data_IF_395313003607
#
_entry.id   IF_395313003607
#
_cell.length_a   1.000
_cell.length_b   1.000
_cell.length_c   1.000
_cell.angle_alpha   90.00
_cell.angle_beta   90.00
_cell.angle_gamma   90.00
#
_symmetry.space_group_name_H-M   'P 1'
#
loop_
_entity.id
_entity.type
_entity.pdbx_description
1 polymer ?
#
# COMPACT_ATOMS: atom_id res chain seq x y z
N UNK A 1 12.56 -26.53 1.18
CA UNK A 1 13.11 -25.96 0.41
C UNK A 1 12.79 -24.65 0.17
N UNK A 2 13.77 -23.46 -0.09
CA UNK A 2 13.35 -21.96 0.22
C UNK A 2 12.80 -21.89 -1.06
N UNK A 3 11.43 -21.05 -1.40
CA UNK A 3 10.95 -20.80 -2.16
C UNK A 3 11.63 -20.05 -2.67
N UNK A 4 11.87 -19.52 -4.49
CA UNK A 4 12.95 -18.10 -4.59
C UNK A 4 11.34 -17.45 -4.71
N UNK A 5 11.54 -16.40 -4.31
CA UNK A 5 10.33 -14.91 -4.65
C UNK A 5 10.57 -14.73 -6.25
N UNK A 6 9.64 -14.78 -6.93
CA UNK A 6 9.45 -14.27 -8.58
C UNK A 6 9.72 -13.12 -8.61
N UNK A 7 10.27 -12.13 -9.76
CA UNK A 7 10.16 -10.85 -10.35
C UNK A 7 9.29 -11.64 -11.21
N UNK A 8 8.27 -9.84 -11.12
CA UNK A 8 7.19 -9.72 -12.52
C UNK A 8 8.26 -9.74 -13.83
N UNK A 9 7.37 -10.64 -14.68
CA UNK A 9 7.82 -11.03 -16.00
C UNK A 9 7.65 -9.44 -16.76
N UNK A 10 7.18 -8.66 -16.18
CA UNK A 10 6.28 -7.54 -17.05
C UNK A 10 6.06 -6.55 -15.73
N UNK A 11 6.55 -5.21 -16.39
CA UNK A 11 6.49 -4.10 -14.93
C UNK A 11 4.70 -4.10 -14.85
N UNK A 12 4.43 -3.58 -13.85
CA UNK A 12 2.60 -3.62 -13.57
C UNK A 12 2.43 -2.11 -13.14
N UNK A 13 1.30 -1.41 -13.99
CA UNK A 13 1.28 -0.19 -12.76
C UNK A 13 0.17 -0.23 -11.37
N UNK A 14 1.15 0.89 -10.68
CA UNK A 14 0.93 1.12 -9.45
C UNK A 14 0.36 2.24 -9.08
N UNK A 15 -0.19 2.64 -8.12
CA UNK A 15 -0.63 4.26 -7.64
C UNK A 15 -0.09 4.50 -5.99
N UNK A 16 -0.35 5.35 -5.97
CA UNK A 16 1.26 5.73 -4.68
C UNK A 16 -0.02 6.75 -4.51
N UNK A 17 -0.44 6.97 -3.12
CA UNK A 17 -1.80 8.21 -2.30
C UNK A 17 -1.14 8.44 -0.88
N UNK A 18 -0.43 9.74 -1.58
CA UNK A 18 -0.53 10.09 0.16
C UNK A 18 -1.46 10.82 0.86
N UNK A 19 -1.18 10.81 1.77
CA UNK A 19 -2.90 11.01 2.93
C UNK A 19 -2.26 11.87 3.87
N UNK A 20 -2.52 12.94 4.22
CA UNK A 20 -1.95 14.28 4.65
C UNK A 20 -2.55 15.83 4.40
N UNK A 21 -3.48 16.05 5.28
CA UNK A 21 -4.08 17.49 5.26
C UNK A 21 -2.88 18.46 4.92
N UNK A 22 -1.89 18.04 5.80
CA UNK A 22 -0.98 19.20 6.12
C UNK A 22 -0.16 18.90 4.69
N UNK A 23 -0.10 18.03 3.66
CA UNK A 23 1.08 17.97 2.74
C UNK A 23 -0.52 18.45 1.36
N UNK A 24 -2.04 18.28 1.83
CA UNK A 24 -2.78 18.63 0.83
C UNK A 24 -2.87 20.13 0.69
N UNK A 25 -2.72 20.42 1.94
CA UNK A 25 -2.97 22.61 1.81
C UNK A 25 -1.51 22.96 1.37
N UNK A 26 -0.20 22.51 1.36
CA UNK A 26 1.15 22.71 0.75
C UNK A 26 1.50 23.11 2.29
N UNK A 27 1.26 23.00 3.66
CA UNK A 27 1.77 22.98 4.68
C UNK A 27 3.07 22.35 4.89
N UNK A 28 3.26 21.03 4.15
CA UNK A 28 4.39 20.01 4.50
C UNK A 28 4.41 19.78 3.37
N UNK A 29 5.88 19.32 3.20
CA UNK A 29 6.31 18.49 2.09
C UNK A 29 6.34 17.01 2.09
N UNK A 30 5.78 16.41 1.23
CA UNK A 30 5.34 14.73 1.09
C UNK A 30 6.72 14.48 0.80
N UNK A 31 7.47 13.87 1.97
CA UNK A 31 8.65 13.09 1.69
C UNK A 31 8.49 10.90 1.72
N UNK A 32 7.34 10.91 2.22
CA UNK A 32 6.94 9.18 2.30
C UNK A 32 6.66 8.70 0.73
N UNK A 33 6.07 9.75 -0.30
CA UNK A 33 4.99 9.29 -1.39
C UNK A 33 6.37 8.87 -2.38
N UNK A 34 7.12 10.24 -2.67
CA UNK A 34 8.49 9.53 -3.54
C UNK A 34 8.90 8.92 -3.20
N UNK A 35 9.34 7.99 -1.73
CA UNK A 35 10.29 7.42 -1.32
C UNK A 35 9.68 5.77 -1.52
N UNK A 36 7.84 5.75 -1.70
CA UNK A 36 6.85 5.10 -2.25
C UNK A 36 6.86 4.39 -3.90
N UNK A 37 7.36 5.15 -4.40
CA UNK A 37 7.21 5.30 -6.08
C UNK A 37 8.85 4.80 -6.29
N UNK A 38 9.85 4.89 -5.72
CA UNK A 38 10.93 4.51 -5.66
C UNK A 38 11.34 3.17 -5.22
N UNK A 39 10.61 2.48 -4.47
CA UNK A 39 10.93 1.46 -3.91
C UNK A 39 9.88 0.52 -4.73
N UNK A 40 8.76 0.62 -5.07
CA UNK A 40 7.77 0.25 -6.00
C UNK A 40 8.69 0.09 -7.39
N UNK A 41 9.14 0.82 -8.10
CA UNK A 41 9.60 0.27 -9.19
C UNK A 41 10.91 -0.40 -8.90
N UNK A 42 11.91 -1.11 -7.76
CA UNK A 42 12.81 -2.05 -7.74
C UNK A 42 12.08 -3.04 -7.48
N UNK A 43 10.67 -3.40 -7.66
CA UNK A 43 9.74 -4.64 -7.63
C UNK A 43 8.59 -5.10 -8.96
N UNK A 44 9.12 -3.68 -9.92
CA UNK A 44 8.80 -3.73 -11.49
C UNK A 44 6.90 -3.14 -10.94
N UNK A 45 6.78 -2.56 -10.28
CA UNK A 45 5.79 -1.53 -10.17
C UNK A 45 5.49 0.18 -10.42
N UNK A 46 5.53 0.46 -11.42
CA UNK A 46 5.36 1.66 -12.02
C UNK A 46 4.38 2.28 -11.60
N UNK A 47 4.91 3.85 -10.97
CA UNK A 47 3.86 4.99 -10.45
C UNK A 47 4.13 5.79 -11.39
N UNK A 48 3.49 6.47 -11.95
CA UNK A 48 3.88 8.03 -12.94
C UNK A 48 3.64 9.33 -11.97
N UNK A 49 2.96 9.11 -10.91
CA UNK A 49 3.22 10.54 -9.96
C UNK A 49 2.56 10.03 -8.34
N UNK A 50 3.02 10.35 -7.66
CA UNK A 50 1.89 10.58 -6.18
C UNK A 50 0.63 11.45 -6.54
N UNK A 51 -0.51 11.01 -5.85
CA UNK A 51 -1.49 11.80 -5.43
C UNK A 51 -1.84 11.93 -3.96
N UNK A 52 -1.62 13.45 -3.41
CA UNK A 52 -1.69 13.61 -2.33
C UNK A 52 -3.11 14.28 -1.91
N UNK A 53 -3.92 13.38 -1.07
CA UNK A 53 -5.13 13.90 -0.51
C UNK A 53 -5.39 14.08 0.92
N UNK A 54 -6.66 15.20 1.30
CA UNK A 54 -6.29 15.32 2.66
C UNK A 54 -6.92 14.27 3.27
N UNK A 55 -6.82 13.98 5.08
CA UNK A 55 -7.47 12.97 5.72
C UNK A 55 -8.98 12.60 5.35
N UNK A 56 -9.34 11.73 6.02
CA UNK A 56 -10.91 11.28 5.82
C UNK A 56 -11.25 9.74 4.92
N UNK A 57 -12.08 9.93 5.09
CA UNK A 57 -12.77 8.51 4.88
C UNK A 57 -12.95 8.31 3.27
N UNK A 58 -13.76 9.28 2.67
CA UNK A 58 -14.37 9.82 1.62
C UNK A 58 -13.26 10.29 0.11
N UNK A 59 -12.02 10.68 0.75
CA UNK A 59 -10.99 11.27 0.11
C UNK A 59 -10.14 10.43 0.03
N UNK A 60 -9.86 9.73 1.08
CA UNK A 60 -8.77 8.17 0.77
C UNK A 60 -9.71 7.25 -0.36
N UNK A 61 -10.87 6.75 0.16
CA UNK A 61 -11.66 5.88 -0.67
C UNK A 61 -11.85 6.45 -2.75
N UNK A 62 -12.22 7.60 -2.70
CA UNK A 62 -12.25 8.00 -4.30
C UNK A 62 -10.81 8.23 -4.81
N UNK A 63 -9.75 8.79 -4.57
CA UNK A 63 -8.35 8.29 -5.02
C UNK A 63 -7.88 6.53 -4.90
N UNK A 64 -8.39 5.91 -3.99
CA UNK A 64 -8.01 4.58 -4.05
C UNK A 64 -9.13 4.12 -5.83
N UNK A 65 -10.74 4.32 -5.58
CA UNK A 65 -10.91 3.85 -6.69
C UNK A 65 -10.58 4.39 -8.27
N UNK A 66 -10.38 5.55 -7.91
CA UNK A 66 -10.15 6.41 -8.94
C UNK A 66 -8.36 6.21 -9.20
N UNK A 67 -7.52 5.31 -8.91
CA UNK A 67 -6.33 4.73 -9.43
C UNK A 67 -7.06 3.17 -9.37
N UNK A 68 -7.49 2.23 -9.30
CA UNK A 68 -8.21 1.02 -9.97
C UNK A 68 -8.84 1.49 -11.22
N UNK A 69 -9.79 2.34 -11.51
CA UNK A 69 -10.54 3.15 -12.56
C UNK A 69 -9.19 3.22 -13.82
N UNK A 70 -8.17 3.70 -13.46
CA UNK A 70 -7.01 3.65 -14.35
C UNK A 70 -6.39 2.48 -14.51
N UNK A 71 -6.43 1.76 -14.02
CA UNK A 71 -5.71 0.47 -14.19
C UNK A 71 -4.60 -0.28 -13.62
N UNK A 72 -4.72 0.89 -12.10
CA UNK A 72 -3.43 0.47 -11.15
C UNK A 72 -3.57 -0.97 -10.82
N UNK A 73 -2.71 -1.91 -10.36
CA UNK A 73 -2.76 -3.48 -9.85
C UNK A 73 -2.19 -3.70 -8.58
N UNK A 74 -1.47 -2.48 -8.41
CA UNK A 74 -1.11 -2.05 -6.78
C UNK A 74 -1.35 -0.68 -6.30
N UNK A 75 -1.80 -0.41 -5.08
CA UNK A 75 -2.39 0.81 -4.98
C UNK A 75 -1.71 1.08 -3.54
N UNK A 76 -0.65 1.75 -2.97
CA UNK A 76 -0.51 2.01 -1.87
C UNK A 76 -0.89 3.21 -1.70
N UNK A 77 -1.03 3.61 -0.72
CA UNK A 77 -1.33 4.50 1.09
C UNK A 77 -0.30 4.90 1.69
N UNK A 78 0.06 6.48 1.74
CA UNK A 78 1.11 6.21 3.25
C UNK A 78 0.32 7.44 3.77
N UNK A 79 0.26 7.23 5.37
CA UNK A 79 -0.49 7.85 6.23
C UNK A 79 -1.88 7.63 6.32
N UNK A 80 -2.66 8.50 7.67
CA UNK A 80 -3.44 8.29 8.17
C UNK A 80 -4.08 6.71 8.69
N UNK A 81 -2.83 6.01 9.26
CA UNK A 81 -2.70 4.68 9.53
C UNK A 81 -2.64 4.49 11.14
N UNK A 82 -2.48 5.72 11.73
CA UNK A 82 -2.77 5.84 13.45
C UNK A 82 -3.99 5.93 14.74
N UNK A 83 -3.68 6.00 15.30
CA UNK A 83 -5.34 6.54 16.26
C UNK A 83 -5.82 7.61 16.57
N UNK A 84 -5.63 8.43 15.59
CA UNK A 84 -6.39 9.77 16.07
C UNK A 84 -7.25 9.75 15.33
N UNK A 85 -8.56 10.66 15.77
CA UNK A 85 -9.81 10.78 15.01
C UNK A 85 -9.51 11.16 13.46
N UNK A 86 -8.40 11.55 12.85
CA UNK A 86 -7.88 11.88 10.90
C UNK A 86 -7.42 10.76 10.45
N UNK A 87 -6.73 9.88 11.62
CA UNK A 87 -6.46 8.71 11.02
C UNK A 87 -7.37 7.77 10.62
N UNK A 88 -8.09 7.81 9.03
CA UNK A 88 -9.42 6.82 8.63
C UNK A 88 -8.82 6.24 7.34
N UNK A 89 -7.23 6.65 7.12
CA UNK A 89 -7.66 5.59 5.93
C UNK A 89 -7.68 4.16 5.87
N UNK A 90 -7.80 3.22 7.42
CA UNK A 90 -8.32 1.83 7.21
C UNK A 90 -9.43 1.73 7.14
N UNK A 91 -10.17 2.61 7.35
CA UNK A 91 -11.79 2.63 7.49
C UNK A 91 -11.96 2.88 5.97
N UNK A 92 -11.35 3.60 5.51
CA UNK A 92 -11.69 3.93 3.50
C UNK A 92 -11.66 2.57 3.12
N UNK A 93 -10.18 1.78 3.16
CA UNK A 93 -9.73 0.86 2.62
C UNK A 93 -10.61 -0.45 3.10
N UNK A 94 -10.77 -0.79 3.87
CA UNK A 94 -11.49 -2.02 4.40
C UNK A 94 -12.77 -2.35 3.79
N UNK A 95 -13.58 -1.93 3.06
CA UNK A 95 -14.90 -1.64 2.16
C UNK A 95 -14.95 -2.14 1.10
N UNK A 96 -13.40 -1.83 0.37
CA UNK A 96 -12.94 -2.30 -0.89
C UNK A 96 -12.39 -3.45 -0.92
N UNK A 97 -12.06 -4.01 0.32
CA UNK A 97 -10.92 -5.59 -0.13
C UNK A 97 -11.99 -6.72 0.08
N UNK A 98 -12.01 -7.15 -0.91
CA UNK A 98 -12.63 -9.19 -0.98
C UNK A 98 -12.23 -9.60 0.00
N UNK A 99 -10.80 -10.17 0.58
CA UNK A 99 -10.03 -10.30 1.30
C UNK A 99 -8.92 -9.50 1.85
N UNK A 100 -8.50 -9.95 3.16
CA UNK A 100 -7.26 -9.65 3.64
C UNK A 100 -6.38 -10.09 3.71
N UNK A 101 -5.24 -9.84 3.97
CA UNK A 101 -3.96 -10.59 3.75
C UNK A 101 -3.20 -10.32 5.23
N UNK A 102 -4.02 -10.55 6.18
CA UNK A 102 -3.80 -10.27 7.73
C UNK A 102 -2.29 -10.87 7.89
N UNK A 103 -1.93 -11.80 7.70
CA UNK A 103 -0.36 -12.17 7.58
C UNK A 103 0.71 -11.26 7.14
N UNK A 104 0.53 -10.54 5.79
CA UNK A 104 1.18 -9.64 5.55
C UNK A 104 0.91 -8.38 6.84
N UNK A 105 0.11 -8.28 7.13
CA UNK A 105 -0.19 -7.17 7.47
C UNK A 105 0.96 -7.33 9.07
N UNK A 106 0.59 -8.47 9.61
CA UNK A 106 1.31 -9.17 10.48
C UNK A 106 2.90 -9.10 10.63
N UNK A 107 3.21 -9.33 9.51
CA UNK A 107 4.69 -9.32 9.00
C UNK A 107 5.58 -7.90 8.42
N UNK A 108 4.14 -6.81 8.33
CA UNK A 108 4.87 -5.48 8.26
C UNK A 108 5.19 -4.65 9.42
N UNK A 109 4.22 -5.27 10.66
CA UNK A 109 4.45 -4.93 12.16
C UNK A 109 5.33 -5.38 12.63
N UNK A 110 5.71 -6.36 12.74
CA UNK A 110 6.68 -7.19 12.83
C UNK A 110 8.38 -6.84 12.66
N UNK A 111 8.19 -6.59 11.28
CA UNK A 111 9.66 -5.73 10.75
C UNK A 111 9.76 -4.45 11.03
N UNK A 112 8.67 -3.90 11.07
CA UNK A 112 8.60 -2.44 11.91
C UNK A 112 8.97 -2.38 13.38
N UNK A 113 8.73 -3.17 13.98
CA UNK A 113 8.83 -3.17 15.50
C UNK A 113 10.57 -3.13 15.75
N UNK A 114 11.33 -4.09 14.82
CA UNK A 114 13.00 -4.11 15.07
C UNK A 114 13.06 -2.64 14.79
N UNK A 115 12.80 -1.66 14.33
CA UNK A 115 12.98 0.21 14.08
C UNK A 115 12.81 0.79 15.17
N UNK A 116 11.17 0.33 15.40
CA UNK A 116 10.40 1.64 16.33
C UNK A 116 9.47 0.81 16.93
N UNK A 117 8.87 1.12 18.32
CA UNK A 117 8.08 0.75 18.94
C UNK A 117 6.67 1.19 18.59
N UNK A 118 6.51 2.14 17.96
CA UNK A 118 5.73 2.83 17.84
C UNK A 118 4.82 2.40 15.80
N UNK A 119 5.68 1.26 15.20
CA UNK A 119 4.56 0.46 14.76
C UNK A 119 4.18 -0.33 14.83
N UNK A 120 3.62 -0.59 16.25
CA UNK A 120 2.54 -1.44 17.10
C UNK A 120 1.68 -0.55 16.79
N UNK A 121 1.26 0.66 16.85
CA UNK A 121 0.87 1.58 16.57
C UNK A 121 -0.41 1.44 15.11
N UNK A 122 0.50 1.21 13.84
CA UNK A 122 -0.31 0.79 12.65
C UNK A 122 -1.32 0.33 12.74
N UNK A 123 -2.71 0.97 12.26
CA UNK A 123 -3.81 -0.08 11.94
C UNK A 123 -3.49 -0.40 10.25
N UNK A 124 -2.73 -0.36 9.97
CA UNK A 124 -2.76 -0.56 8.03
C UNK A 124 -2.88 -1.55 7.66
N UNK A 125 -3.97 -1.44 6.84
CA UNK A 125 -4.35 -2.54 5.99
C UNK A 125 -3.02 -3.46 4.84
N UNK A 126 -3.77 -4.59 4.55
CA UNK A 126 -3.10 -4.93 3.51
C UNK A 126 -4.20 -6.02 2.92
N UNK A 127 -4.61 -6.35 1.28
CA UNK A 127 -5.93 -7.02 1.09
C UNK A 127 -5.88 -6.70 -0.47
N UNK A 128 -6.78 -8.15 -1.19
CA UNK A 128 -7.09 -7.51 -2.32
C UNK A 128 -8.55 -7.27 -2.72
N UNK A 129 -8.75 -6.30 -3.53
CA UNK A 129 -10.36 -6.09 -3.68
C UNK A 129 -11.12 -7.12 -4.58
N UNK A 130 -10.58 -8.46 -5.40
CA UNK A 130 -11.33 -9.11 -5.87
C UNK A 130 -10.11 -9.98 -5.70
N UNK A 131 -11.01 -11.60 -5.82
CA UNK A 131 -10.17 -12.85 -5.71
C UNK A 131 -9.51 -13.48 -6.96
N UNK A 132 -10.33 -12.58 -8.29
CA UNK A 132 -10.12 -12.84 -9.68
C UNK A 132 -9.33 -12.48 -10.06
N UNK A 133 -8.84 -12.72 -11.39
CA UNK A 133 -7.57 -11.50 -12.11
C UNK A 133 -7.54 -10.73 -12.21
N UNK A 134 -8.64 -9.96 -12.15
CA UNK A 134 -8.62 -8.04 -11.92
C UNK A 134 -9.07 -7.98 -10.65
N UNK A 135 -8.55 -8.79 -9.50
CA UNK A 135 -7.73 -8.39 -8.27
C UNK A 135 -7.01 -7.43 -8.28
N UNK A 136 -6.91 -6.17 -7.38
CA UNK A 136 -5.73 -5.24 -7.37
C UNK A 136 -5.74 -5.31 -5.91
N UNK A 137 -3.82 -5.52 -5.58
CA UNK A 137 -3.39 -5.42 -4.13
C UNK A 137 -3.53 -3.67 -3.50
N UNK A 138 -4.16 -3.91 -2.39
CA UNK A 138 -4.08 -2.27 -1.78
C UNK A 138 -3.14 -2.50 -0.47
N UNK A 139 -2.13 -1.36 -0.35
CA UNK A 139 -0.89 -1.50 0.51
C UNK A 139 -1.66 -0.55 1.21
N UNK A 140 -1.89 -0.37 2.56
CA UNK A 140 -1.58 0.76 3.54
C UNK A 140 -0.26 0.98 4.08
N UNK A 141 0.27 2.22 4.12
CA UNK A 141 2.11 2.43 4.85
C UNK A 141 1.74 3.36 6.12
N UNK A 142 2.10 3.55 6.88
CA UNK A 142 2.27 4.74 7.94
C UNK A 142 2.92 5.86 7.01
N UNK A 143 2.29 6.63 7.60
CA UNK A 143 2.82 8.39 6.77
C UNK A 143 4.21 8.60 7.11
N UNK A 144 5.46 8.05 7.77
CA UNK A 144 6.71 8.35 7.80
C UNK A 144 7.57 7.76 6.78
N UNK A 145 8.84 8.29 6.38
CA UNK A 145 9.90 7.30 5.14
C UNK A 145 9.99 5.92 5.98
N UNK A 146 10.58 6.40 7.09
CA UNK A 146 10.69 4.62 7.86
C UNK A 146 9.25 3.56 7.80
N UNK A 147 8.31 3.98 7.71
CA UNK A 147 7.09 3.22 7.68
C UNK A 147 6.66 2.90 6.16
N UNK A 148 7.05 3.80 5.20
CA UNK A 148 6.73 3.21 3.63
C UNK A 148 8.22 1.87 3.20
N UNK A 149 9.50 2.30 4.07
CA UNK A 149 10.27 1.40 3.88
C UNK A 149 10.04 0.26 4.13
N UNK A 150 10.08 0.30 5.32
CA UNK A 150 9.76 -1.29 6.15
C UNK A 150 8.23 -1.89 5.43
N UNK A 151 7.49 -1.01 5.01
CA UNK A 151 6.21 -1.74 4.85
C UNK A 151 6.46 -2.62 2.97
N UNK A 152 7.14 -1.45 2.59
CA UNK A 152 7.57 -2.21 1.14
C UNK A 152 8.61 -3.11 0.79
N UNK A 153 9.89 -3.22 2.15
CA UNK A 153 10.29 -4.01 2.37
C UNK A 153 10.10 -5.57 2.80
N UNK A 154 8.59 -5.25 3.01
CA UNK A 154 7.66 -6.60 3.35
C UNK A 154 6.76 -7.16 2.19
N UNK A 155 6.19 -6.01 1.55
CA UNK A 155 5.13 -6.39 0.52
C UNK A 155 5.67 -6.55 -0.61
N UNK A 156 6.40 -5.54 -1.17
CA UNK A 156 7.55 -5.45 -2.33
C UNK A 156 7.76 -7.07 -3.01
N UNK A 157 8.21 -7.87 -2.26
CA UNK A 157 9.03 -9.50 -2.82
C UNK A 157 7.39 -10.02 -3.26
N UNK A 158 6.53 -9.91 -2.34
CA UNK A 158 5.26 -10.76 -2.29
C UNK A 158 4.62 -10.53 -3.67
N UNK A 159 4.66 -9.22 -3.97
CA UNK A 159 3.73 -8.65 -5.22
C UNK A 159 3.75 -9.60 -6.24
N UNK A 160 4.91 -10.25 -7.01
CA UNK A 160 4.43 -10.86 -8.01
C UNK A 160 3.54 -12.50 -7.99
N UNK A 161 4.03 -12.84 -6.68
CA UNK A 161 3.23 -14.02 -5.80
C UNK A 161 1.49 -13.66 -5.81
N UNK A 162 1.69 -12.30 -5.53
CA UNK A 162 -0.20 -11.90 -5.18
C UNK A 162 -0.53 -11.73 -6.41
N UNK A 163 0.40 -11.04 -7.37
CA UNK A 163 -0.65 -11.01 -9.02
C UNK A 163 -0.76 -12.43 -9.43
N UNK A 164 -0.04 -13.13 -9.42
CA UNK A 164 0.12 -14.22 -9.83
C UNK A 164 -1.02 -15.61 -9.57
N UNK A 165 -1.48 -15.38 -8.35
CA UNK A 165 -2.59 -16.05 -7.54
C UNK A 165 -3.63 -15.20 -8.11
N UNK A 166 -3.87 -14.32 -8.35
CA UNK A 166 -5.49 -13.67 -8.63
C UNK A 166 -5.50 -13.76 -10.18
N UNK A 167 -4.17 -14.02 -10.88
CA UNK A 167 -4.31 -14.76 -12.58
C UNK A 167 -4.39 -16.22 -12.54
N UNK A 168 -4.71 -16.87 -11.30
CA UNK A 168 -5.10 -18.27 -11.62
C UNK A 168 -3.82 -19.11 -11.76
N UNK A 169 -2.74 -18.67 -11.41
CA UNK A 169 -1.46 -19.38 -11.12
C UNK A 169 -1.36 -20.63 -10.08
N UNK A 170 -0.98 -21.74 -10.20
CA UNK A 170 -0.62 -22.94 -9.57
C UNK A 170 0.13 -22.61 -8.76
N UNK A 171 -0.33 -23.48 -7.50
CA UNK A 171 1.19 -22.78 -6.25
C UNK A 171 1.78 -24.01 -6.61
#
# INVERSE_FOLDING_TARGET
MRTRLRQLDEPVAGAVITVSDRCARGDKEDRSGPVAVRLLADHGVLVDSVRIVPDGVESVRRAIEAAIEAGARVVLTTGGTGVTPHDLTPEATRPLLAARLEGIEAQVRAYGLEHTPLAGLSRALVGVTSREADGVLIVNAPGSRGGVEDTVAVVGPLVPHVLEQLGGGDH
#
